data_IF_334678662370
#
_entry.id   IF_334678662370
#
_cell.length_a   1.000
_cell.length_b   1.000
_cell.length_c   1.000
_cell.angle_alpha   90.00
_cell.angle_beta   90.00
_cell.angle_gamma   90.00
#
_symmetry.space_group_name_H-M   'P 1'
#
loop_
_entity.id
_entity.type
_entity.pdbx_description
1 polymer ?
#
# COMPACT_ATOMS: atom_id res chain seq x y z
N UNK A 1 -0.79 -32.57 4.14
CA UNK A 1 -1.41 -32.18 2.36
C UNK A 1 -0.22 -30.85 2.52
N UNK A 2 1.00 -30.95 2.18
CA UNK A 2 1.70 -29.95 1.44
C UNK A 2 1.43 -29.34 0.58
N UNK A 3 1.34 -27.97 1.33
CA UNK A 3 0.67 -26.85 -0.36
C UNK A 3 2.07 -26.65 -0.57
N UNK A 4 1.16 -26.05 -1.79
CA UNK A 4 2.50 -25.66 -3.06
C UNK A 4 3.30 -24.92 -2.49
N UNK A 5 4.76 -25.16 -2.40
CA UNK A 5 6.16 -24.68 -2.27
C UNK A 5 5.87 -22.97 -2.46
N UNK A 6 6.43 -21.90 -1.01
CA UNK A 6 6.03 -20.20 -1.65
C UNK A 6 7.16 -20.24 -2.76
N UNK A 7 6.87 -19.33 -3.51
CA UNK A 7 7.75 -19.10 -4.83
C UNK A 7 8.84 -18.46 -4.53
N UNK A 8 9.08 -17.61 -3.43
CA UNK A 8 10.15 -16.64 -2.88
C UNK A 8 11.06 -17.46 -1.71
N UNK A 9 11.16 -18.36 -1.35
CA UNK A 9 11.98 -18.37 -0.76
C UNK A 9 13.27 -19.22 -0.83
N UNK A 10 13.38 -19.36 -2.31
CA UNK A 10 14.76 -20.04 -3.49
C UNK A 10 14.85 -18.96 -4.12
N UNK A 11 15.90 -18.73 -4.58
CA UNK A 11 16.41 -18.49 -5.83
C UNK A 11 17.17 -16.92 -5.65
N UNK A 12 17.47 -16.10 -6.81
CA UNK A 12 18.18 -14.84 -6.36
C UNK A 12 17.26 -13.20 -5.76
N UNK A 13 18.05 -13.11 -5.02
CA UNK A 13 17.09 -12.47 -3.67
C UNK A 13 16.96 -10.91 -4.75
N UNK A 14 17.80 -10.57 -5.66
CA UNK A 14 17.82 -9.56 -6.63
C UNK A 14 16.61 -9.30 -7.46
N UNK A 15 16.21 -10.52 -8.07
CA UNK A 15 14.90 -10.51 -8.65
C UNK A 15 13.88 -10.47 -7.78
N UNK A 16 14.24 -10.87 -6.33
CA UNK A 16 12.79 -10.95 -5.60
C UNK A 16 12.67 -10.00 -5.42
N UNK A 17 13.45 -8.74 -4.93
CA UNK A 17 13.20 -7.79 -4.43
C UNK A 17 12.78 -7.07 -5.56
N UNK A 18 13.77 -6.71 -6.43
CA UNK A 18 12.81 -5.83 -7.94
C UNK A 18 11.55 -6.05 -8.16
N UNK A 19 11.13 -7.24 -7.79
CA UNK A 19 9.77 -7.75 -8.49
C UNK A 19 8.64 -7.53 -7.29
N UNK A 20 9.29 -7.25 -6.43
CA UNK A 20 8.21 -6.98 -5.41
C UNK A 20 7.90 -5.57 -4.79
N UNK A 21 9.21 -5.17 -5.11
CA UNK A 21 9.16 -3.68 -5.09
C UNK A 21 8.05 -3.10 -6.02
N UNK A 22 8.52 -3.44 -6.95
CA UNK A 22 7.60 -2.75 -8.73
C UNK A 22 6.42 -3.13 -8.85
N UNK A 23 6.06 -3.98 -8.51
CA UNK A 23 4.52 -4.29 -7.81
C UNK A 23 3.98 -3.81 -7.21
N UNK A 24 4.53 -3.42 -5.66
CA UNK A 24 4.19 -2.39 -4.57
C UNK A 24 4.09 -0.89 -5.01
N UNK A 25 5.04 -0.30 -6.06
CA UNK A 25 5.01 0.66 -6.23
C UNK A 25 3.86 1.03 -7.56
N UNK A 26 3.71 0.53 -8.61
CA UNK A 26 2.49 0.10 -9.11
C UNK A 26 1.27 0.19 -8.32
N UNK A 27 1.22 -0.25 -7.27
CA UNK A 27 -0.14 0.15 -6.53
C UNK A 27 -0.28 0.76 -5.75
N UNK A 28 0.71 1.53 -5.43
CA UNK A 28 0.96 2.94 -4.43
C UNK A 28 1.32 4.13 -5.56
N UNK A 29 1.61 4.04 -6.81
CA UNK A 29 1.13 5.13 -7.74
C UNK A 29 -0.58 5.04 -7.88
N UNK A 30 -0.54 4.07 -8.35
CA UNK A 30 -2.65 4.23 -8.39
C UNK A 30 -3.30 4.60 -7.53
N UNK A 31 -2.86 4.29 -6.38
CA UNK A 31 -3.65 5.61 -4.56
C UNK A 31 -3.55 6.72 -5.04
N UNK A 32 -2.04 7.41 -5.47
CA UNK A 32 -1.95 8.97 -5.71
C UNK A 32 -2.45 9.53 -6.71
N UNK A 33 -2.57 8.68 -7.95
CA UNK A 33 -3.48 9.25 -9.13
C UNK A 33 -4.99 9.48 -8.79
N UNK A 34 -5.70 8.19 -8.16
CA UNK A 34 -6.86 8.29 -7.42
C UNK A 34 -6.48 9.64 -6.63
N UNK A 35 -6.34 9.65 -5.91
CA UNK A 35 -6.28 10.82 -4.74
C UNK A 35 -5.74 12.46 -5.68
N UNK A 36 -5.27 12.17 -6.28
CA UNK A 36 -4.86 13.96 -7.29
C UNK A 36 -6.22 14.11 -8.20
N UNK A 37 -6.36 13.12 -8.85
CA UNK A 37 -7.97 13.26 -9.21
C UNK A 37 -9.10 13.36 -9.11
N UNK A 38 -9.13 13.09 -7.59
CA UNK A 38 -9.66 13.47 -6.32
C UNK A 38 -10.17 14.75 -6.12
N UNK A 39 -9.01 15.11 -5.56
CA UNK A 39 -8.74 16.76 -5.52
C UNK A 39 -8.75 17.77 -6.27
N UNK A 40 -8.62 17.27 -7.57
CA UNK A 40 -8.79 17.81 -8.95
C UNK A 40 -10.08 18.44 -9.28
N UNK A 41 -10.99 17.41 -9.06
CA UNK A 41 -12.24 17.27 -9.03
C UNK A 41 -13.29 18.20 -8.18
N UNK A 42 -12.49 18.05 -6.61
CA UNK A 42 -13.38 18.71 -6.19
C UNK A 42 -12.83 19.98 -5.86
N UNK A 43 -12.26 20.85 -6.17
CA UNK A 43 -11.63 22.36 -6.33
C UNK A 43 -12.06 22.58 -7.57
N UNK A 44 -12.43 21.96 -8.50
CA UNK A 44 -13.22 22.49 -9.83
C UNK A 44 -14.50 22.52 -9.25
N UNK A 45 -15.46 22.07 -8.35
CA UNK A 45 -16.70 22.37 -7.88
C UNK A 45 -16.64 23.74 -7.46
N UNK A 46 -15.54 24.59 -7.29
CA UNK A 46 -15.62 26.04 -6.67
C UNK A 46 -16.37 26.78 -5.06
N UNK A 47 -16.60 25.50 -4.21
CA UNK A 47 -16.53 25.45 -3.23
C UNK A 47 -15.38 25.16 -2.34
N UNK A 48 -14.87 26.30 -1.73
CA UNK A 48 -13.44 26.12 -0.84
C UNK A 48 -13.52 25.48 0.36
N UNK A 49 -14.15 25.43 0.59
CA UNK A 49 -15.09 24.31 1.93
C UNK A 49 -15.06 23.12 1.60
N UNK A 50 -15.14 22.45 0.61
CA UNK A 50 -14.99 21.23 0.33
C UNK A 50 -13.66 21.04 0.36
N UNK A 51 -13.01 21.53 -0.62
CA UNK A 51 -11.30 21.88 -0.84
C UNK A 51 -10.57 21.79 0.49
N UNK A 52 -11.54 22.36 1.24
CA UNK A 52 -10.46 22.55 2.89
C UNK A 52 -10.90 21.37 3.67
N UNK A 53 -11.95 21.11 3.41
CA UNK A 53 -12.31 19.28 4.34
C UNK A 53 -11.81 18.61 3.68
N UNK A 54 -11.21 18.60 2.71
CA UNK A 54 -10.47 16.96 1.96
C UNK A 54 -9.48 17.04 3.03
N UNK A 55 -8.39 18.42 3.17
CA UNK A 55 -7.22 18.19 3.73
C UNK A 55 -7.61 17.40 5.26
N UNK A 56 -8.78 18.16 6.00
CA UNK A 56 -8.81 17.57 7.91
C UNK A 56 -9.09 16.45 7.34
N UNK A 57 -9.97 15.90 6.01
CA UNK A 57 -10.57 14.25 6.29
C UNK A 57 -9.10 13.37 6.10
N UNK A 58 -8.37 13.79 5.32
CA UNK A 58 -7.06 13.41 4.62
C UNK A 58 -6.03 13.11 5.87
N UNK A 59 -6.21 13.84 6.98
CA UNK A 59 -5.58 13.58 8.36
C UNK A 59 -6.02 12.74 8.94
N UNK A 60 -7.16 12.62 9.23
CA UNK A 60 -8.16 11.23 9.85
C UNK A 60 -7.97 10.12 9.28
N UNK A 61 -8.32 10.11 7.61
CA UNK A 61 -7.96 8.93 7.26
C UNK A 61 -6.65 8.30 6.46
N UNK A 62 -5.55 9.22 6.82
CA UNK A 62 -3.91 9.10 7.09
C UNK A 62 -3.78 8.28 8.21
N UNK A 63 -4.26 9.16 9.58
CA UNK A 63 -3.91 8.17 10.72
C UNK A 63 -4.58 6.61 10.60
N UNK A 64 -5.91 6.17 10.23
CA UNK A 64 -6.41 5.06 9.99
C UNK A 64 -5.66 4.38 9.11
N UNK A 65 -5.30 5.12 7.92
CA UNK A 65 -4.74 4.21 7.13
C UNK A 65 -3.21 3.67 7.43
N UNK A 66 -2.71 4.09 8.68
CA UNK A 66 -1.51 4.52 8.93
C UNK A 66 -1.09 2.63 10.01
N UNK A 67 -2.32 2.63 10.71
CA UNK A 67 -2.77 1.49 11.63
C UNK A 67 -3.15 -0.04 10.20
N UNK A 68 -3.02 0.41 9.74
CA UNK A 68 -4.12 -0.73 8.31
C UNK A 68 -2.47 -1.25 7.65
N UNK A 69 -1.61 -0.04 7.46
CA UNK A 69 -0.46 -0.56 6.98
C UNK A 69 0.58 -1.28 7.72
N UNK A 70 0.71 -0.50 9.06
CA UNK A 70 1.84 -1.21 10.14
C UNK A 70 0.93 -2.21 10.68
N UNK A 71 -0.61 -2.88 10.36
CA UNK A 71 -0.81 -4.11 10.90
C UNK A 71 -0.18 -5.34 9.34
N UNK A 72 -0.65 -4.56 8.41
CA UNK A 72 -0.33 -5.33 7.42
C UNK A 72 1.25 -5.59 7.24
N UNK A 73 2.15 -4.90 7.88
CA UNK A 73 3.42 -5.08 7.34
C UNK A 73 3.74 -6.22 8.47
N UNK A 74 3.29 -6.29 10.11
CA UNK A 74 3.84 -6.71 10.76
C UNK A 74 3.43 -8.39 10.33
N UNK A 75 2.05 -8.89 10.13
CA UNK A 75 1.48 -10.11 9.58
C UNK A 75 2.78 -10.47 8.38
N UNK A 76 2.68 -10.10 7.41
CA UNK A 76 3.53 -9.91 6.27
C UNK A 76 5.22 -10.40 6.65
N UNK A 77 5.89 -9.56 7.57
CA UNK A 77 7.07 -9.99 7.96
C UNK A 77 7.17 -11.38 9.07
N UNK A 78 5.87 -11.77 9.80
CA UNK A 78 5.92 -12.85 10.42
C UNK A 78 5.63 -14.15 9.75
N UNK A 79 4.85 -14.11 8.76
CA UNK A 79 4.61 -14.90 8.00
C UNK A 79 5.40 -15.43 7.06
N UNK A 80 6.54 -14.24 6.77
CA UNK A 80 7.66 -14.25 5.84
C UNK A 80 8.81 -15.53 6.85
N UNK A 81 8.67 -15.64 7.59
CA UNK A 81 9.64 -15.69 8.50
C UNK A 81 9.42 -17.07 9.04
N UNK A 82 8.19 -17.40 9.53
CA UNK A 82 7.30 -18.45 9.47
C UNK A 82 7.46 -19.92 8.29
N UNK A 83 7.11 -18.84 7.32
CA UNK A 83 7.36 -19.95 5.37
C UNK A 83 9.22 -20.01 5.19
N UNK A 84 10.03 -19.05 5.91
CA UNK A 84 11.53 -19.38 5.88
C UNK A 84 12.14 -20.00 6.12
N UNK A 85 11.50 -20.13 7.30
CA UNK A 85 12.30 -21.25 9.24
C UNK A 85 11.67 -22.25 8.05
N UNK A 86 11.18 -23.18 6.99
CA UNK A 86 10.87 -24.83 7.42
C UNK A 86 11.22 -25.04 5.62
#
# INVERSE_FOLDING_TARGET
>A
MAGPQAKFVEGNLFRHVSVMALTSSVGLMAVFVVDLINMLYIAMLGQAELAAAIGYAGAILFFTTSFGIGMSIAVGALVARALGAR
#
